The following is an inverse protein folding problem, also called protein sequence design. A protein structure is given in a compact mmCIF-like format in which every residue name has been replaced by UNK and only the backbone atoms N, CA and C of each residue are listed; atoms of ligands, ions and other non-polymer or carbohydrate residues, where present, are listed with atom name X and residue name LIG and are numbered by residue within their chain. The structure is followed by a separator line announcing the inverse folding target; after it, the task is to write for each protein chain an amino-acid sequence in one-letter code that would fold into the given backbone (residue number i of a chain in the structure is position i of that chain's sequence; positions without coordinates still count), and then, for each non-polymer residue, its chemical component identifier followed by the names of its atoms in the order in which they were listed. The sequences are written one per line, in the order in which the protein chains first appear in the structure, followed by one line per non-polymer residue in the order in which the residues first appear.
data_IF_768415136288
#
_entry.id   IF_768415136288
#
_cell.length_a   1.000
_cell.length_b   1.000
_cell.length_c   1.000
_cell.angle_alpha   90.00
_cell.angle_beta   90.00
_cell.angle_gamma   90.00
#
_symmetry.space_group_name_H-M   'P 1'
#
loop_
_entity.id
_entity.type
_entity.pdbx_description
1 polymer ?
#
# COMPACT_ATOMS: atom_id res chain seq x y z
N UNK A 1 -18.83 -2.51 3.87
CA UNK A 1 -17.78 -2.91 4.90
C UNK A 1 -16.33 -2.42 3.53
N UNK A 2 -15.65 -1.47 4.01
CA UNK A 2 -14.62 -1.23 3.34
C UNK A 2 -13.30 -2.24 3.64
N UNK A 3 -13.30 -3.43 2.31
CA UNK A 3 -12.17 -4.19 2.68
C UNK A 3 -10.84 -3.62 2.80
N UNK A 4 -10.72 -3.20 1.93
CA UNK A 4 -9.00 -1.94 1.81
C UNK A 4 -8.72 -1.84 3.49
N UNK A 5 -9.86 -1.71 4.11
CA UNK A 5 -9.12 -1.54 5.98
C UNK A 5 -8.19 -3.14 6.07
N UNK A 6 -8.33 -3.97 5.48
CA UNK A 6 -7.26 -5.15 5.94
C UNK A 6 -5.89 -4.43 5.58
N UNK A 7 -5.53 -4.21 4.57
CA UNK A 7 -4.53 -3.64 4.12
C UNK A 7 -3.38 -2.45 4.49
N UNK A 8 -4.35 -1.21 5.02
CA UNK A 8 -4.21 0.06 4.69
C UNK A 8 -4.85 0.60 6.04
N UNK A 9 -4.01 1.71 6.75
CA UNK A 9 -4.16 2.03 7.94
C UNK A 9 -3.54 3.61 7.54
N UNK A 10 -4.62 4.67 8.50
CA UNK A 10 -4.11 6.09 8.75
C UNK A 10 -4.30 6.16 10.26
N UNK A 11 -2.78 6.59 10.24
CA UNK A 11 -2.44 6.99 12.03
C UNK A 11 -1.96 8.79 11.98
N UNK A 12 -2.58 9.42 12.68
CA UNK A 12 -2.39 10.67 13.31
C UNK A 12 -0.63 10.91 12.97
N UNK A 13 0.31 10.15 13.54
CA UNK A 13 1.12 10.70 13.71
C UNK A 13 2.25 9.94 13.43
N UNK A 14 1.34 9.32 12.08
CA UNK A 14 2.80 8.47 11.21
C UNK A 14 2.50 8.85 9.75
N UNK A 15 3.46 9.15 8.95
CA UNK A 15 3.61 9.73 8.02
C UNK A 15 2.92 10.84 7.39
N UNK A 16 2.59 11.73 8.42
CA UNK A 16 2.02 13.17 8.50
C UNK A 16 0.17 12.79 7.77
N UNK A 17 -0.23 11.90 8.80
CA UNK A 17 -1.67 11.42 8.43
C UNK A 17 -2.17 10.59 7.30
N UNK A 18 -1.21 10.37 6.73
CA UNK A 18 -1.18 9.89 4.99
C UNK A 18 -1.97 8.46 5.24
N UNK A 19 -2.44 7.88 4.54
CA UNK A 19 -2.68 6.01 4.23
C UNK A 19 -1.40 5.21 4.06
N UNK A 20 -0.97 4.28 5.26
CA UNK A 20 0.49 3.61 5.20
C UNK A 20 -0.46 2.16 5.10
N UNK A 21 0.50 1.26 4.64
CA UNK A 21 0.48 -0.11 4.54
C UNK A 21 0.02 -0.71 6.04
N UNK A 22 -0.88 -1.39 6.50
CA UNK A 22 -1.18 -1.87 8.00
C UNK A 22 0.27 -2.56 8.43
N UNK A 23 0.83 -2.18 9.80
CA UNK A 23 2.18 -2.58 10.19
C UNK A 23 3.24 -2.01 9.91
N UNK A 24 2.88 -0.67 9.25
CA UNK A 24 4.09 -0.17 8.03
C UNK A 24 4.24 1.08 8.05
N UNK A 25 5.47 1.71 7.58
CA UNK A 25 5.29 3.28 7.83
C UNK A 25 5.27 3.22 6.77
N UNK A 26 5.21 2.75 5.12
CA UNK A 26 5.23 2.69 4.26
C UNK A 26 4.27 3.13 3.38
N UNK A 27 4.13 4.50 2.88
CA UNK A 27 2.67 5.24 2.29
C UNK A 27 2.55 4.14 1.18
N UNK A 28 1.32 4.24 0.97
CA UNK A 28 0.63 3.54 -0.20
C UNK A 28 0.55 4.58 -1.16
N UNK A 29 1.03 5.72 -1.34
CA UNK A 29 1.33 6.94 -2.42
C UNK A 29 2.98 5.69 -3.01
N UNK A 30 3.38 5.88 -2.14
CA UNK A 30 5.13 5.17 -2.33
C UNK A 30 4.63 4.07 -3.49
N UNK A 31 3.86 2.95 -3.20
CA UNK A 31 3.80 1.95 -3.91
C UNK A 31 3.67 2.20 -5.36
N UNK A 32 2.47 3.53 -5.54
CA UNK A 32 1.93 3.82 -6.74
C UNK A 32 2.74 4.63 -7.63
N UNK A 33 3.44 5.58 -6.84
CA UNK A 33 5.14 6.38 -7.25
C UNK A 33 5.72 4.97 -7.86
N UNK A 34 6.42 4.20 -7.07
CA UNK A 34 6.86 3.11 -7.94
C UNK A 34 6.48 2.09 -9.18
N UNK A 35 5.75 1.97 -9.22
CA UNK A 35 5.08 1.40 -10.22
C UNK A 35 4.78 2.27 -11.79
N UNK A 36 5.13 3.40 -11.69
CA UNK A 36 5.34 4.62 -12.84
C UNK A 36 6.76 4.23 -13.49
N UNK A 37 7.71 3.56 -12.63
CA UNK A 37 8.90 3.16 -13.12
C UNK A 37 9.36 1.86 -12.89
N UNK A 38 8.91 1.15 -12.52
CA UNK A 38 9.45 -0.15 -11.60
C UNK A 38 8.47 -1.02 -11.51
N UNK A 39 8.61 -2.35 -11.49
CA UNK A 39 7.63 -3.48 -11.23
C UNK A 39 7.25 -3.43 -9.64
N UNK A 40 5.95 -4.05 -9.38
CA UNK A 40 5.99 -4.78 -8.45
C UNK A 40 6.80 -5.57 -8.07
N UNK A 41 7.69 -6.60 -8.08
CA UNK A 41 8.70 -7.17 -7.56
C UNK A 41 9.53 -6.30 -6.75
N UNK A 42 9.93 -5.51 -7.91
CA UNK A 42 10.92 -4.45 -7.29
C UNK A 42 10.25 -3.86 -5.98
N UNK A 43 9.25 -3.53 -6.37
CA UNK A 43 8.85 -2.43 -4.67
C UNK A 43 8.93 -3.34 -3.88
N UNK A 44 8.54 -4.83 -4.28
CA UNK A 44 8.36 -5.43 -2.59
C UNK A 44 9.73 -5.82 -2.12
N UNK A 45 10.68 -5.78 -2.88
CA UNK A 45 12.26 -6.35 -2.70
C UNK A 45 12.71 -5.02 -2.08
N UNK A 46 12.43 -3.53 -2.34
CA UNK A 46 12.71 -2.42 -1.79
C UNK A 46 12.00 -2.22 -0.13
N UNK A 47 11.16 -2.46 0.11
CA UNK A 47 10.32 -2.61 0.80
C UNK A 47 9.60 -3.89 1.41
N UNK A 48 10.74 -4.39 2.08
CA UNK A 48 10.06 -6.11 2.72
C UNK A 48 9.27 -6.28 3.43
N UNK A 49 8.92 -4.75 4.63
CA UNK A 49 7.65 -4.82 5.35
C UNK A 49 6.61 -5.00 4.54
N UNK A 50 6.07 -4.40 3.44
CA UNK A 50 5.16 -4.55 3.21
C UNK A 50 5.18 -5.99 2.38
N UNK A 51 3.64 -6.78 2.61
CA UNK A 51 3.64 -8.43 1.82
C UNK A 51 2.85 -7.77 0.56
N UNK A 52 3.17 -9.35 -0.65
CA UNK A 52 2.53 -8.90 -1.89
C UNK A 52 0.69 -8.81 -1.56
N UNK A 53 0.21 -9.61 -0.64
CA UNK A 53 -0.83 -9.27 -0.57
C UNK A 53 -1.63 -7.96 0.14
N UNK A 54 -1.10 -7.04 0.66
CA UNK A 54 -1.25 -6.15 0.87
C UNK A 54 -1.19 -4.97 -0.42
N UNK A 55 0.13 -5.18 -1.23
CA UNK A 55 0.42 -4.64 -1.80
C UNK A 55 -0.57 -4.72 -3.23
N UNK A 56 -1.21 -5.93 -3.55
CA UNK A 56 -1.81 -6.40 -4.77
C UNK A 56 -3.58 -5.93 -4.30
N UNK A 57 -3.59 -6.30 -2.99
CA UNK A 57 -5.29 -5.76 -2.59
C UNK A 57 -5.34 -4.34 -2.48
N UNK A 58 -4.54 -3.97 -2.31
CA UNK A 58 -4.64 -1.96 -2.71
C UNK A 58 -4.76 -1.82 -4.07
N UNK A 59 -3.85 -2.39 -4.93
CA UNK A 59 -4.09 -2.51 -6.76
C UNK A 59 -5.22 -2.65 -7.34
N UNK A 60 -6.03 -4.00 -6.74
CA UNK A 60 -6.65 -4.35 -7.44
C UNK A 60 -8.30 -4.43 -6.78
N UNK A 61 -7.97 -3.00 -5.41
CA UNK A 61 -9.02 -2.56 -4.71
C UNK A 61 -10.45 -1.48 -5.65
N UNK A 62 -9.99 -0.89 -6.75
CA UNK A 62 -10.44 -0.10 -7.40
C UNK A 62 -11.07 -0.92 -8.78
N UNK A 63 -10.65 -2.05 -9.37
CA UNK A 63 -11.27 -2.72 -9.96
C UNK A 63 -12.04 -3.50 -9.51
N UNK A 64 -12.22 -3.84 -7.99
CA UNK A 64 -13.01 -4.81 -7.69
C UNK A 64 -13.97 -4.45 -7.04
N UNK A 65 -14.39 -2.68 -6.91
CA UNK A 65 -14.95 -2.00 -6.43
C UNK A 65 -15.46 -0.51 -7.28
N UNK A 66 -15.83 -0.91 -7.88
CA UNK A 66 -16.01 0.20 -9.42
C UNK A 66 -17.63 -0.53 -10.10
#
# INVERSE_FOLDING_TARGET
MNSLNKYVEVKKDLAGGVPVFKGTRVAVKTLFNYLEEESLEEFLTGFPSVTREQAEGVIEWPLKNL
#
